data_IF_945236972241
#
_entry.id   IF_945236972241
#
_cell.length_a   1.000
_cell.length_b   1.000
_cell.length_c   1.000
_cell.angle_alpha   90.00
_cell.angle_beta   90.00
_cell.angle_gamma   90.00
#
_symmetry.space_group_name_H-M   'P 1'
#
loop_
_entity.id
_entity.type
_entity.pdbx_description
1 polymer ?
#
# COMPACT_ATOMS: atom_id res chain seq x y z
N UNK A 1 14.39 3.17 4.95
CA UNK A 1 12.69 3.31 5.41
C UNK A 1 12.38 2.38 6.54
N UNK A 2 12.27 2.61 7.51
CA UNK A 2 12.30 2.01 8.77
C UNK A 2 11.69 0.49 8.86
N UNK A 3 10.52 -0.10 8.35
CA UNK A 3 10.02 -1.21 7.94
C UNK A 3 10.92 -2.01 6.75
N UNK A 4 11.58 -1.43 6.21
CA UNK A 4 12.62 -2.20 5.13
C UNK A 4 14.25 -2.63 5.72
N UNK A 5 14.24 -2.13 7.42
CA UNK A 5 15.42 -2.39 7.79
C UNK A 5 15.68 -4.08 8.24
N UNK A 6 16.32 -4.41 8.48
CA UNK A 6 16.40 -6.73 8.70
C UNK A 6 15.70 -6.25 9.75
N UNK A 7 16.27 -5.62 11.22
CA UNK A 7 16.08 -4.99 12.34
C UNK A 7 14.40 -5.10 12.71
N UNK A 8 14.12 -4.18 11.76
CA UNK A 8 12.76 -3.69 11.68
C UNK A 8 11.45 -4.38 10.50
N UNK A 9 11.67 -4.76 9.94
CA UNK A 9 10.87 -5.38 8.86
C UNK A 9 10.13 -6.49 9.72
N UNK A 10 10.16 -7.74 10.57
CA UNK A 10 8.87 -8.14 11.34
C UNK A 10 7.96 -7.60 12.01
N UNK A 11 8.88 -6.12 13.00
CA UNK A 11 8.09 -5.61 13.63
C UNK A 11 6.68 -4.26 12.52
N UNK A 12 7.67 -4.13 11.85
CA UNK A 12 6.44 -3.10 10.48
C UNK A 12 4.98 -4.31 10.35
N UNK A 13 5.70 -5.21 10.10
CA UNK A 13 4.64 -6.02 9.32
C UNK A 13 3.22 -6.19 10.28
N UNK A 14 4.12 -6.36 12.22
CA UNK A 14 2.84 -6.33 13.15
C UNK A 14 2.44 -5.24 13.68
N UNK A 15 2.64 -3.64 12.85
CA UNK A 15 2.26 -2.79 13.18
C UNK A 15 1.05 -2.39 11.72
N UNK A 16 1.37 -3.06 10.83
CA UNK A 16 1.02 -3.23 9.40
C UNK A 16 -0.60 -3.77 10.09
N UNK A 17 -0.21 -4.79 11.01
CA UNK A 17 -1.66 -6.01 10.72
C UNK A 17 -2.42 -5.34 11.96
N UNK A 18 -1.97 -4.56 13.08
CA UNK A 18 -2.55 -3.80 13.58
C UNK A 18 -3.74 -3.29 13.35
N UNK A 19 -3.98 -2.70 11.95
CA UNK A 19 -5.08 -1.80 11.86
C UNK A 19 -4.82 -1.98 9.86
N UNK A 20 -3.89 -1.68 9.37
CA UNK A 20 -3.79 -1.50 8.09
C UNK A 20 -4.16 -2.39 7.57
N UNK A 21 -3.38 -3.57 7.38
CA UNK A 21 -3.92 -4.92 6.62
C UNK A 21 -5.17 -5.03 7.02
N UNK A 22 -5.86 -5.33 7.80
CA UNK A 22 -7.31 -5.91 8.15
C UNK A 22 -8.54 -4.65 7.67
N UNK A 23 -7.83 -3.86 6.98
CA UNK A 23 -8.87 -2.67 6.69
C UNK A 23 -8.86 -2.67 5.37
N UNK A 24 -7.78 -3.17 4.65
CA UNK A 24 -7.20 -3.49 3.11
C UNK A 24 -7.83 -4.26 2.71
N UNK A 25 -7.71 -5.64 3.29
CA UNK A 25 -7.97 -7.17 2.67
C UNK A 25 -9.42 -7.34 2.63
N UNK A 26 -10.48 -6.86 3.30
CA UNK A 26 -11.81 -6.83 2.63
C UNK A 26 -12.47 -6.00 1.35
N UNK A 27 -11.74 -5.11 0.86
CA UNK A 27 -11.83 -4.34 -0.18
C UNK A 27 -11.93 -4.41 -1.05
N UNK A 28 -12.66 -4.64 -2.09
CA UNK A 28 -13.35 -5.14 -3.11
C UNK A 28 -11.19 -4.62 -4.45
N UNK A 29 -11.73 -5.86 -5.14
CA UNK A 29 -10.65 -5.71 -6.21
C UNK A 29 -10.51 -4.65 -6.55
N UNK A 30 -11.73 -4.22 -7.09
CA UNK A 30 -11.56 -2.63 -7.94
C UNK A 30 -11.40 -1.57 -7.55
N UNK A 31 -11.60 -1.98 -5.59
CA UNK A 31 -11.17 -0.26 -5.02
C UNK A 31 -9.57 -0.11 -5.41
N UNK A 32 -9.60 0.87 -5.74
CA UNK A 32 -8.44 1.55 -6.16
C UNK A 32 -7.57 2.19 -4.62
N UNK A 33 -6.04 2.03 -4.13
CA UNK A 33 -5.83 2.41 -3.28
C UNK A 33 -4.32 3.18 -3.31
N UNK A 34 -4.73 4.79 -2.73
CA UNK A 34 -3.43 6.00 -2.84
C UNK A 34 -2.64 5.92 -2.01
N UNK A 35 -1.48 5.71 -2.20
CA UNK A 35 -0.64 6.17 -1.09
C UNK A 35 0.90 6.37 -2.02
N UNK A 36 1.17 7.85 -1.67
CA UNK A 36 2.20 8.80 -1.85
C UNK A 36 3.67 8.34 -1.40
N UNK A 37 3.76 8.09 -0.54
CA UNK A 37 5.19 7.22 -0.08
C UNK A 37 5.71 5.79 -0.64
N UNK A 38 6.73 5.76 -1.11
CA UNK A 38 7.52 4.22 -2.25
C UNK A 38 7.27 3.52 -1.28
N UNK A 39 7.64 3.84 -0.06
CA UNK A 39 7.32 2.90 1.03
C UNK A 39 6.57 2.51 1.46
N UNK A 40 4.93 3.51 1.79
CA UNK A 40 3.89 2.98 1.42
C UNK A 40 3.19 2.04 0.91
N UNK A 41 3.05 2.65 -0.25
CA UNK A 41 2.99 1.37 -1.51
C UNK A 41 3.58 0.33 -1.34
N UNK A 42 5.23 -0.12 -0.89
CA UNK A 42 5.59 -1.13 -1.08
C UNK A 42 5.27 -1.93 0.30
N UNK A 43 4.81 -1.24 1.78
CA UNK A 43 3.92 -2.39 3.04
C UNK A 43 2.85 -2.65 2.23
N UNK A 44 1.99 -1.73 1.54
CA UNK A 44 0.61 -2.54 1.58
C UNK A 44 0.38 -3.76 0.13
N UNK A 45 1.55 -3.71 -0.27
CA UNK A 45 1.86 -4.67 -1.38
C UNK A 45 2.69 -6.10 -0.81
N UNK A 46 3.50 -5.43 0.10
CA UNK A 46 3.91 -6.76 1.19
C UNK A 46 2.92 -7.46 1.97
N UNK A 47 1.91 -6.80 2.81
CA UNK A 47 1.20 -7.42 3.78
C UNK A 47 -0.12 -7.25 3.04
N UNK A 48 -0.47 -7.39 1.74
CA UNK A 48 -1.76 -7.81 1.61
C UNK A 48 -1.98 -7.99 0.19
N UNK A 49 -0.71 -8.14 -0.75
CA UNK A 49 -0.61 -8.07 -1.92
C UNK A 49 -1.50 -7.40 -2.67
N UNK A 50 -2.54 -6.42 -2.13
CA UNK A 50 -2.34 -5.49 -3.30
C UNK A 50 -1.48 -4.20 -3.75
N UNK A 51 -1.56 -3.78 -5.05
CA UNK A 51 -0.91 -2.64 -5.29
C UNK A 51 -1.76 -1.51 -5.48
N UNK A 52 -1.00 0.23 -4.52
CA UNK A 52 -1.31 0.90 -4.06
C UNK A 52 -1.04 1.64 -5.19
N UNK A 53 -1.53 2.76 -5.99
CA UNK A 53 -0.99 3.84 -6.63
C UNK A 53 -0.35 5.35 -6.18
N UNK A 54 0.60 5.69 -7.09
CA UNK A 54 0.61 7.13 -6.59
C UNK A 54 -0.26 7.95 -7.17
N UNK A 55 -1.08 9.21 -5.88
CA UNK A 55 -2.03 9.70 -6.42
C UNK A 55 -2.62 10.25 -7.69
N UNK A 56 -0.95 10.98 -8.25
CA UNK A 56 -1.15 11.65 -9.59
C UNK A 56 -0.83 10.48 -10.54
N UNK A 57 -0.68 9.38 -10.49
CA UNK A 57 -0.60 8.37 -11.55
C UNK A 57 -2.13 7.87 -11.36
N UNK A 58 -3.18 7.82 -10.32
CA UNK A 58 -4.49 7.84 -10.40
C UNK A 58 -5.25 8.68 -11.32
N UNK A 59 -4.54 10.23 -10.85
CA UNK A 59 -5.40 11.27 -11.83
C UNK A 59 -5.14 10.92 -13.28
N UNK A 60 -3.99 10.71 -13.45
CA UNK A 60 -2.96 10.81 -14.52
C UNK A 60 -4.14 9.70 -15.96
N UNK A 61 -4.61 8.37 -14.98
CA UNK A 61 -5.43 7.42 -15.95
C UNK A 61 -6.86 7.77 -15.91
N UNK A 62 -7.08 8.77 -14.80
CA UNK A 62 -8.60 9.48 -14.99
C UNK A 62 -8.94 10.32 -15.46
N UNK A 63 -7.64 11.24 -16.37
CA UNK A 63 -7.88 12.38 -17.25
C UNK A 63 -7.60 12.00 -18.33
N UNK A 64 -6.63 10.85 -18.85
CA UNK A 64 -5.56 10.88 -20.05
C UNK A 64 -5.64 9.26 -19.79
N UNK A 65 -6.66 8.75 -19.99
CA UNK A 65 -7.22 6.98 -20.15
C UNK A 65 -6.12 6.44 -21.53
N UNK A 66 -5.44 5.37 -21.31
CA UNK A 66 -4.67 4.98 -22.71
C UNK A 66 -5.34 4.36 -23.50
#
# INVERSE_FOLDING_TARGET
>A
SFGYEKEHYDLSMKIGEESLFKKLRPLSQETIIAANGTSCRHQIADGTQRQALHPISILKNALIPE
#
